data_IF_561441464332
#
_entry.id   IF_561441464332
#
_cell.length_a   1.000
_cell.length_b   1.000
_cell.length_c   1.000
_cell.angle_alpha   90.00
_cell.angle_beta   90.00
_cell.angle_gamma   90.00
#
_symmetry.space_group_name_H-M   'P 1'
#
loop_
_entity.id
_entity.type
_entity.pdbx_description
1 polymer ?
#
# COMPACT_ATOMS: atom_id res chain seq x y z
N UNK A 1 -13.60 -18.91 6.22
CA UNK A 1 -13.20 -17.75 6.89
C UNK A 1 -12.43 -16.79 5.73
N UNK A 2 -12.82 -15.89 5.12
CA UNK A 2 -12.05 -15.04 4.53
C UNK A 2 -11.66 -13.40 4.69
N UNK A 3 -11.13 -12.75 3.55
CA UNK A 3 -10.51 -11.43 3.54
C UNK A 3 -11.42 -10.47 2.93
N UNK A 4 -11.68 -9.17 3.61
CA UNK A 4 -12.42 -8.40 2.47
C UNK A 4 -10.78 -6.77 2.52
N UNK A 5 -10.79 -6.70 1.30
CA UNK A 5 -10.01 -5.26 0.67
C UNK A 5 -10.90 -4.33 0.75
N UNK A 6 -10.36 -3.05 1.52
CA UNK A 6 -10.70 -1.78 1.21
C UNK A 6 -9.41 -0.81 1.12
N UNK A 7 -9.81 0.09 0.00
CA UNK A 7 -9.11 0.77 -0.58
C UNK A 7 -9.06 2.36 -0.36
N UNK A 8 -8.47 3.39 -0.24
CA UNK A 8 -8.72 4.31 -0.40
C UNK A 8 -7.87 5.56 -0.82
N UNK A 9 -8.13 6.09 -1.67
CA UNK A 9 -7.06 7.57 -1.60
C UNK A 9 -7.63 8.78 -1.04
N UNK A 10 -6.63 9.13 -0.46
CA UNK A 10 -6.48 10.29 0.82
C UNK A 10 -5.77 11.79 -0.73
N UNK A 11 -6.82 12.54 -0.28
CA UNK A 11 -6.51 13.71 -1.53
C UNK A 11 -6.08 14.87 -0.50
N UNK A 12 -6.05 15.90 -0.83
CA UNK A 12 -5.30 17.15 -0.04
C UNK A 12 -6.36 17.66 0.54
N UNK A 13 -6.26 18.24 2.11
CA UNK A 13 -7.10 18.26 3.10
C UNK A 13 -7.73 17.35 3.85
N UNK A 14 -6.47 15.64 3.45
CA UNK A 14 -7.09 14.70 3.92
C UNK A 14 -8.80 13.47 3.50
N UNK A 15 -8.93 14.62 2.81
CA UNK A 15 -10.18 13.99 1.77
C UNK A 15 -9.80 12.45 1.73
N UNK A 16 -11.32 11.71 2.32
CA UNK A 16 -10.70 10.10 1.94
C UNK A 16 -11.74 9.95 0.37
N UNK A 17 -11.24 9.01 -0.24
CA UNK A 17 -11.98 8.78 -1.60
C UNK A 17 -12.21 7.00 -1.55
N UNK A 18 -13.36 6.26 -1.05
CA UNK A 18 -13.13 4.87 -1.42
C UNK A 18 -13.15 4.60 -2.49
N UNK A 19 -11.87 3.21 -3.08
CA UNK A 19 -11.90 2.99 -4.27
C UNK A 19 -12.42 1.20 -3.69
N UNK A 20 -13.67 0.86 -4.40
CA UNK A 20 -14.00 -0.15 -4.63
C UNK A 20 -12.87 -1.66 -4.85
N UNK A 21 -12.44 -2.77 -4.79
CA UNK A 21 -11.33 -3.12 -4.71
C UNK A 21 -11.34 -4.23 -6.22
N UNK A 22 -11.95 -4.21 -6.93
CA UNK A 22 -12.31 -4.50 -8.68
C UNK A 22 -12.35 -2.75 -9.23
N UNK A 23 -12.11 -1.86 -8.64
CA UNK A 23 -12.01 -0.61 -9.58
C UNK A 23 -10.52 -0.20 -9.33
N UNK A 24 -9.94 -0.74 -8.17
CA UNK A 24 -8.35 -0.25 -7.63
C UNK A 24 -7.68 -1.62 -8.39
N UNK A 25 -8.20 -2.88 -8.57
CA UNK A 25 -7.51 -3.41 -9.74
C UNK A 25 -7.73 -3.60 -10.86
N UNK A 26 -8.68 -2.41 -11.80
CA UNK A 26 -8.37 -1.95 -12.81
C UNK A 26 -7.49 -0.68 -13.25
N UNK A 27 -7.61 0.34 -12.26
CA UNK A 27 -6.52 1.16 -12.08
C UNK A 27 -5.06 0.85 -11.88
N UNK A 28 -4.70 -0.32 -11.18
CA UNK A 28 -3.91 -1.09 -11.20
C UNK A 28 -3.04 -1.85 -12.62
N UNK A 29 -3.99 -2.77 -13.09
CA UNK A 29 -3.95 -2.83 -14.33
C UNK A 29 -3.88 -1.90 -15.40
N UNK A 30 -3.51 -0.92 -15.39
CA UNK A 30 -3.89 -0.02 -15.68
C UNK A 30 -5.17 0.50 -17.24
N UNK A 31 -6.02 -0.62 -16.45
CA UNK A 31 -7.16 -0.65 -17.93
C UNK A 31 -8.49 0.48 -17.05
N UNK A 32 -7.71 1.62 -16.47
CA UNK A 32 -8.73 2.39 -15.80
C UNK A 32 -7.54 3.82 -15.67
N UNK A 33 -7.94 4.51 -16.47
CA UNK A 33 -7.52 6.29 -16.60
C UNK A 33 -8.19 7.27 -15.63
N UNK A 34 -7.39 7.89 -14.87
CA UNK A 34 -7.52 8.94 -13.97
C UNK A 34 -7.04 10.38 -14.11
N UNK A 35 -7.75 10.99 -14.88
CA UNK A 35 -6.93 12.50 -15.42
C UNK A 35 -6.54 13.25 -13.86
N UNK A 36 -7.77 13.22 -12.96
CA UNK A 36 -7.87 13.93 -11.94
C UNK A 36 -6.45 14.15 -11.21
N UNK A 37 -6.05 13.08 -11.18
CA UNK A 37 -4.84 12.60 -10.78
C UNK A 37 -2.91 12.01 -11.45
N UNK A 38 -3.29 12.79 -12.66
CA UNK A 38 -2.12 12.95 -13.55
C UNK A 38 -0.96 13.53 -13.04
N UNK A 39 -0.06 13.22 -13.32
CA UNK A 39 1.38 13.51 -12.62
C UNK A 39 1.68 13.32 -11.42
N UNK A 40 0.60 12.84 -10.54
CA UNK A 40 0.72 12.86 -8.86
C UNK A 40 1.00 11.48 -8.21
N UNK A 41 1.24 11.81 -7.11
CA UNK A 41 1.81 10.34 -6.23
C UNK A 41 0.31 10.39 -5.43
N UNK A 42 -0.22 9.22 -5.34
CA UNK A 42 -1.73 9.56 -4.85
C UNK A 42 -1.16 8.61 -3.26
N UNK A 43 -1.63 8.98 -2.46
CA UNK A 43 -1.66 8.65 -1.26
C UNK A 43 -2.81 7.72 -0.99
N UNK A 44 -2.25 6.45 -1.33
CA UNK A 44 -3.16 5.14 -0.60
C UNK A 44 -3.43 4.83 0.55
N UNK A 45 -4.39 4.37 1.49
CA UNK A 45 -4.54 3.19 2.59
C UNK A 45 -5.39 2.26 2.03
N UNK A 46 -4.76 1.14 2.30
CA UNK A 46 -5.31 -0.34 2.33
C UNK A 46 -5.56 -1.23 3.21
N UNK A 47 -6.92 -1.47 3.56
CA UNK A 47 -6.74 -2.37 4.89
C UNK A 47 -7.18 -3.57 4.51
N UNK A 48 -6.79 -4.69 5.13
CA UNK A 48 -7.57 -5.79 4.95
C UNK A 48 -8.12 -5.99 6.39
N UNK A 49 -9.26 -6.53 6.37
CA UNK A 49 -9.84 -6.95 7.07
C UNK A 49 -10.22 -8.68 7.21
N UNK A 50 -10.13 -9.29 8.43
CA UNK A 50 -10.72 -10.38 8.18
C UNK A 50 -12.29 -11.33 8.39
N UNK A 51 -12.80 -12.01 8.06
CA UNK A 51 -14.41 -12.30 7.87
C UNK A 51 -14.52 -13.75 8.12
N UNK A 52 -15.29 -13.82 9.43
CA UNK A 52 -15.88 -15.00 9.52
C UNK A 52 -17.56 -14.89 9.17
N UNK A 53 -18.07 -15.68 8.43
CA UNK A 53 -19.70 -16.00 8.29
C UNK A 53 -20.26 -14.50 7.71
N UNK A 54 -19.38 -13.93 7.30
CA UNK A 54 -19.56 -12.14 6.67
C UNK A 54 -19.53 -11.67 7.88
N UNK A 55 -19.04 -11.70 8.66
CA UNK A 55 -18.76 -10.70 10.19
C UNK A 55 -17.17 -10.29 10.32
N UNK A 56 -17.20 -9.31 10.79
CA UNK A 56 -15.74 -8.57 11.13
C UNK A 56 -15.31 -9.84 12.60
N UNK A 57 -14.32 -10.24 12.27
CA UNK A 57 -13.21 -10.80 13.22
C UNK A 57 -12.73 -9.70 14.41
N UNK A 58 -12.70 -8.59 14.09
CA UNK A 58 -11.64 -7.74 14.63
C UNK A 58 -10.34 -7.51 14.70
N UNK A 59 -9.57 -8.80 13.86
CA UNK A 59 -8.83 -8.69 13.08
C UNK A 59 -8.58 -7.82 11.95
N UNK A 60 -6.99 -6.91 11.68
CA UNK A 60 -7.31 -6.14 10.56
C UNK A 60 -5.53 -5.51 9.98
N UNK A 61 -5.30 -5.44 8.69
CA UNK A 61 -3.81 -4.90 8.95
C UNK A 61 -4.08 -3.96 7.86
N UNK A 62 -2.98 -3.32 8.13
CA UNK A 62 -3.29 -1.92 7.06
C UNK A 62 -2.08 -1.62 6.55
N UNK A 63 -1.81 -0.98 5.75
CA UNK A 63 -0.57 -0.73 4.51
C UNK A 63 -0.97 0.76 3.92
N UNK A 64 0.05 1.74 3.82
CA UNK A 64 0.34 3.18 3.46
C UNK A 64 1.27 3.05 2.52
N UNK A 65 1.01 3.20 1.14
CA UNK A 65 1.77 3.49 -0.16
C UNK A 65 1.28 4.79 -0.72
N UNK A 66 2.29 5.44 -1.97
CA UNK A 66 1.93 6.18 -2.19
C UNK A 66 1.72 5.64 -4.16
N UNK A 67 0.98 5.07 -4.63
CA UNK A 67 0.66 5.48 -6.10
C UNK A 67 0.54 6.44 -7.08
N UNK A 68 2.20 6.01 -8.03
CA UNK A 68 2.55 7.14 -8.79
C UNK A 68 1.41 7.12 -10.21
N UNK A 69 0.79 8.40 -10.57
CA UNK A 69 0.28 8.50 -11.73
C UNK A 69 1.39 9.07 -12.90
N UNK A 70 1.46 8.02 -14.49
CA UNK A 70 1.76 9.26 -15.43
C UNK A 70 1.18 10.12 -15.65
N UNK A 71 1.78 11.58 -16.56
CA UNK A 71 1.12 12.82 -17.07
C UNK A 71 -0.31 12.25 -18.08
N UNK A 72 -0.53 11.03 -18.25
CA UNK A 72 -2.23 11.15 -18.72
C UNK A 72 -3.08 10.13 -17.65
N UNK A 73 -2.70 10.34 -16.38
CA UNK A 73 -2.84 9.87 -15.17
C UNK A 73 -3.63 7.90 -15.03
N UNK A 74 -2.81 7.48 -15.66
CA UNK A 74 -2.52 5.62 -15.76
C UNK A 74 -1.44 5.42 -14.81
N UNK A 75 -1.57 4.24 -13.75
CA UNK A 75 -0.23 3.77 -12.58
C UNK A 75 0.80 3.90 -13.82
N UNK A 76 2.18 4.60 -13.33
CA UNK A 76 3.05 4.34 -13.91
C UNK A 76 3.86 3.61 -13.25
N UNK A 77 3.64 2.50 -14.35
CA UNK A 77 4.05 1.14 -13.86
C UNK A 77 6.14 1.25 -13.90
N UNK A 78 6.45 1.81 -14.56
CA UNK A 78 7.78 1.51 -14.12
C UNK A 78 8.15 2.30 -12.80
N UNK A 79 7.75 3.18 -12.31
CA UNK A 79 7.58 3.81 -10.74
C UNK A 79 7.04 2.46 -9.92
N UNK A 80 6.13 2.27 -10.16
CA UNK A 80 5.37 1.29 -9.72
C UNK A 80 6.27 -0.32 -9.42
N UNK A 81 7.22 -0.72 -10.61
CA UNK A 81 7.22 -1.76 -10.56
C UNK A 81 9.03 -1.59 -9.46
N UNK A 82 9.17 -0.65 -9.63
CA UNK A 82 10.84 -0.13 -8.83
C UNK A 82 10.11 -0.09 -7.49
N UNK A 83 8.97 0.83 -6.77
CA UNK A 83 8.39 0.43 -5.91
C UNK A 83 8.46 -0.76 -5.17
N UNK A 84 7.75 -2.05 -5.57
CA UNK A 84 7.80 -3.58 -5.20
C UNK A 84 9.06 -3.85 -5.36
N UNK A 85 10.12 -3.90 -6.24
CA UNK A 85 11.58 -3.86 -6.24
C UNK A 85 12.17 -3.61 -4.89
N UNK A 86 11.89 -2.82 -4.21
CA UNK A 86 12.17 -1.80 -3.25
C UNK A 86 11.77 -2.69 -1.69
N UNK A 87 10.35 -3.27 -1.74
CA UNK A 87 9.74 -3.80 -0.74
C UNK A 87 10.68 -5.32 -1.03
N UNK A 88 11.29 -6.21 -1.82
CA UNK A 88 11.84 -7.16 -1.93
C UNK A 88 12.74 -6.77 -1.72
N UNK A 89 13.65 -5.84 -1.92
CA UNK A 89 15.12 -5.41 -1.44
C UNK A 89 15.08 -5.78 0.57
N UNK A 90 13.91 -4.84 1.06
CA UNK A 90 14.11 -4.14 2.19
C UNK A 90 13.57 -5.42 3.37
N UNK A 91 12.92 -6.54 2.84
CA UNK A 91 12.23 -7.72 3.68
C UNK A 91 12.82 -9.21 3.55
N UNK A 92 13.60 -9.25 4.62
CA UNK A 92 14.31 -10.60 4.67
C UNK A 92 13.58 -11.64 4.28
N UNK A 93 12.32 -11.82 4.10
CA UNK A 93 11.70 -13.06 3.65
C UNK A 93 11.81 -13.21 2.28
N UNK A 94 12.21 -12.15 1.34
CA UNK A 94 11.84 -12.46 -0.19
C UNK A 94 13.31 -12.58 -0.47
N UNK A 95 14.45 -12.46 0.32
CA UNK A 95 15.91 -12.83 0.32
C UNK A 95 15.78 -14.48 0.23
N UNK A 96 15.12 -14.88 1.51
CA UNK A 96 14.59 -16.14 1.87
C UNK A 96 14.21 -17.07 0.53
N UNK A 97 13.28 -16.39 0.00
CA UNK A 97 13.00 -16.95 -1.43
C UNK A 97 13.80 -16.95 -2.54
N UNK A 98 15.13 -16.52 -2.60
CA UNK A 98 16.20 -16.64 -3.95
C UNK A 98 17.55 -16.66 -3.26
N UNK A 99 17.19 -17.10 -1.98
CA UNK A 99 18.66 -17.79 -1.53
C UNK A 99 18.62 -19.34 -1.76
N UNK A 100 17.86 -19.90 -1.89
CA UNK A 100 18.02 -21.16 -2.26
C UNK A 100 19.07 -22.00 -3.23
N UNK A 101 20.35 -21.54 -2.80
CA UNK A 101 21.60 -22.43 -3.51
C UNK A 101 22.96 -21.37 -3.37
N UNK A 102 22.91 -20.01 -2.25
CA UNK A 102 24.64 -19.77 -2.36
C UNK A 102 25.25 -19.87 -0.73
N UNK A 103 26.08 -20.41 -0.41
CA UNK A 103 26.57 -20.45 1.10
C UNK A 103 27.38 -18.90 1.78
N UNK A 104 26.83 -19.55 2.92
CA UNK A 104 26.74 -18.39 4.00
C UNK A 104 28.28 -17.58 4.28
N UNK A 105 27.94 -16.57 3.85
CA UNK A 105 28.52 -15.39 4.24
C UNK A 105 28.20 -14.21 4.19
N UNK A 106 27.11 -13.82 5.07
CA UNK A 106 26.41 -12.48 5.47
C UNK A 106 27.49 -11.60 5.33
N UNK A 107 28.04 -10.60 3.90
CA UNK A 107 28.43 -10.06 3.95
C UNK A 107 27.91 -8.12 4.42
N UNK A 108 28.47 -7.27 5.16
CA UNK A 108 28.23 -6.21 5.23
C UNK A 108 27.28 -5.41 4.27
N UNK A 109 27.46 -5.69 3.15
CA UNK A 109 27.28 -5.05 1.70
C UNK A 109 25.68 -5.35 1.47
N UNK A 110 25.39 -6.53 2.01
CA UNK A 110 23.95 -7.43 1.34
C UNK A 110 22.74 -6.34 2.65
N UNK A 111 23.26 -6.44 3.83
CA UNK A 111 22.59 -5.37 4.86
C UNK A 111 22.46 -4.39 4.85
N UNK A 112 23.69 -3.52 4.11
CA UNK A 112 23.56 -2.04 3.62
C UNK A 112 22.79 -1.65 2.74
N UNK A 113 22.18 -2.74 1.59
CA UNK A 113 21.90 -2.63 0.66
C UNK A 113 20.25 -2.72 0.91
N UNK A 114 20.01 -3.38 1.93
CA UNK A 114 18.61 -3.66 2.31
C UNK A 114 18.24 -2.21 3.49
N UNK A 115 19.37 -1.83 3.97
CA UNK A 115 18.86 -0.66 5.03
C UNK A 115 18.58 0.68 3.57
N UNK A 116 19.29 0.79 2.94
CA UNK A 116 19.45 1.79 1.62
C UNK A 116 17.86 1.47 1.00
N UNK A 117 17.61 0.46 0.73
CA UNK A 117 15.83 -0.20 0.16
C UNK A 117 15.06 0.51 0.88
N UNK A 118 15.24 0.15 2.28
CA UNK A 118 14.49 0.35 3.44
C UNK A 118 13.83 1.89 3.04
N UNK A 119 15.07 2.54 3.24
CA UNK A 119 14.73 3.98 3.81
C UNK A 119 14.29 4.74 1.91
N UNK A 120 14.64 4.23 0.97
CA UNK A 120 13.73 4.77 -0.38
C UNK A 120 12.70 4.06 -0.40
N UNK A 121 12.24 3.60 0.25
CA UNK A 121 10.72 2.75 -0.30
C UNK A 121 10.27 3.45 1.23
N UNK A 122 10.58 3.77 2.63
CA UNK A 122 9.82 4.82 3.56
C UNK A 122 9.72 6.01 2.75
N UNK A 123 10.64 6.65 2.44
CA UNK A 123 10.54 8.35 1.45
C UNK A 123 9.93 7.92 0.63
N UNK A 124 9.80 7.37 -0.44
CA UNK A 124 9.49 7.65 -1.87
C UNK A 124 7.97 7.08 -2.25
N UNK A 125 8.01 5.82 -1.29
CA UNK A 125 6.74 4.88 -2.21
C UNK A 125 5.72 4.64 -0.50
N UNK A 126 6.14 5.28 0.69
CA UNK A 126 5.41 5.13 1.94
C UNK A 126 4.54 6.17 1.96
N UNK A 127 3.71 6.32 2.96
CA UNK A 127 3.62 7.53 3.70
C UNK A 127 2.96 7.51 5.01
N UNK A 128 2.59 7.76 6.25
CA UNK A 128 1.99 7.61 7.79
C UNK A 128 0.96 8.47 7.90
N UNK A 129 0.05 8.20 8.21
CA UNK A 129 -1.08 8.87 8.32
C UNK A 129 -0.97 9.80 9.41
N UNK A 130 -1.37 10.76 9.93
CA UNK A 130 -1.94 11.04 11.09
C UNK A 130 -2.77 10.57 12.14
N UNK A 131 -2.57 10.55 12.85
CA UNK A 131 -3.46 9.44 14.21
C UNK A 131 -4.57 9.72 13.91
N UNK A 132 -5.60 11.05 13.61
CA UNK A 132 -6.90 11.26 13.23
C UNK A 132 -7.34 10.96 12.17
N UNK A 133 -6.29 11.51 10.92
CA UNK A 133 -7.00 10.32 9.52
C UNK A 133 -6.73 8.89 9.70
N UNK A 134 -5.84 8.43 10.61
CA UNK A 134 -5.57 6.68 10.70
C UNK A 134 -6.60 5.81 11.24
N UNK A 135 -7.39 7.42 12.67
CA UNK A 135 -8.77 6.28 12.97
C UNK A 135 -9.52 6.27 12.06
N UNK A 136 -9.81 7.42 11.46
CA UNK A 136 -11.15 7.92 9.97
C UNK A 136 -11.03 6.61 9.33
N UNK A 137 -9.69 6.47 8.54
CA UNK A 137 -10.02 5.21 7.89
C UNK A 137 -9.89 4.01 8.29
N UNK A 138 -9.66 3.50 9.61
CA UNK A 138 -10.03 2.48 10.00
C UNK A 138 -11.74 2.41 10.77
N UNK A 139 -12.33 3.34 10.64
CA UNK A 139 -13.64 3.87 10.90
C UNK A 139 -14.28 3.34 9.40
N UNK A 140 -14.21 3.81 8.71
CA UNK A 140 -14.81 3.60 7.50
C UNK A 140 -14.26 2.22 6.68
N UNK A 141 -13.28 1.55 7.36
CA UNK A 141 -12.76 0.19 6.73
C UNK A 141 -13.69 -0.48 7.36
N UNK A 142 -13.85 -0.49 9.04
CA UNK A 142 -14.64 -1.78 9.83
C UNK A 142 -15.99 -1.13 9.74
N UNK A 143 -16.64 -0.25 8.94
CA UNK A 143 -18.09 0.13 8.84
C UNK A 143 -18.65 0.66 10.42
N UNK A 144 -17.49 1.24 11.24
CA UNK A 144 -17.95 1.50 12.61
C UNK A 144 -18.25 2.97 11.74
N UNK A 145 -19.60 3.61 12.27
CA UNK A 145 -20.18 4.75 12.10
C UNK A 145 -19.24 5.26 12.99
N UNK A 146 -18.96 6.97 12.62
CA UNK A 146 -18.80 8.18 13.54
C UNK A 146 -20.08 7.97 14.88
N UNK A 147 -20.14 7.39 15.83
CA UNK A 147 -21.23 8.23 16.67
C UNK A 147 -21.30 9.56 16.49
N UNK A 148 -22.53 10.03 15.58
CA UNK A 148 -22.65 11.75 16.12
C UNK A 148 -23.04 11.60 17.34
N UNK A 149 -22.35 12.19 18.09
CA UNK A 149 -22.62 12.69 19.29
C UNK A 149 -23.80 13.67 19.13
#
# INVERSE_FOLDING_TARGET
MGFGHRFFFVEDGDRVVRIPATRFQRIHDGKETLPGYAGQRVRCAHVMVQLEDRLLTGWYREWYFLLPFDGAGKVDRDKELRGVGLVMEATPLALSFLEDNRDHKHSNVVRARSKFAKMQLDNEFRWTPGHQLRKHLLDLALGRKARRR
#
